data_IF_082915211365
#
_entry.id   IF_082915211365
#
_cell.length_a   1.000
_cell.length_b   1.000
_cell.length_c   1.000
_cell.angle_alpha   90.00
_cell.angle_beta   90.00
_cell.angle_gamma   90.00
#
_symmetry.space_group_name_H-M   'P 1'
#
loop_
_entity.id
_entity.type
_entity.pdbx_description
1 polymer ?
#
# COMPACT_ATOMS: atom_id res chain seq x y z
N UNK A 1 -25.28 11.68 -12.47
CA UNK A 1 -24.35 11.21 -13.67
C UNK A 1 -23.69 10.02 -13.09
N UNK A 2 -23.80 8.72 -14.04
CA UNK A 2 -23.09 7.58 -13.64
C UNK A 2 -22.04 7.43 -15.09
N UNK A 3 -20.92 7.98 -14.52
CA UNK A 3 -19.62 7.00 -15.63
C UNK A 3 -19.99 6.02 -15.77
N UNK A 4 -19.60 5.35 -16.73
CA UNK A 4 -19.65 3.77 -17.26
C UNK A 4 -18.25 3.70 -18.13
N UNK A 5 -17.44 2.94 -17.68
CA UNK A 5 -16.41 2.53 -18.32
C UNK A 5 -16.20 1.26 -18.39
N UNK A 6 -15.30 0.84 -18.84
CA UNK A 6 -14.83 -1.05 -19.17
C UNK A 6 -13.76 -0.98 -18.64
N UNK A 7 -13.06 -1.84 -18.17
CA UNK A 7 -12.03 -2.83 -17.30
C UNK A 7 -10.74 -1.97 -17.73
N UNK A 8 -10.73 -1.91 -19.36
CA UNK A 8 -9.74 -1.41 -19.89
C UNK A 8 -9.43 0.05 -20.13
N UNK A 9 -10.57 0.73 -20.24
CA UNK A 9 -10.92 2.43 -19.98
C UNK A 9 -10.47 2.93 -18.70
N UNK A 10 -10.61 2.01 -17.37
CA UNK A 10 -10.02 2.15 -16.51
C UNK A 10 -8.70 2.04 -16.32
N UNK A 11 -7.70 0.76 -16.86
CA UNK A 11 -6.57 0.61 -16.69
C UNK A 11 -5.76 1.48 -17.78
N UNK A 12 -6.78 2.24 -18.35
CA UNK A 12 -5.68 2.86 -18.97
C UNK A 12 -6.12 4.98 -18.49
N UNK A 13 -6.75 5.08 -17.64
CA UNK A 13 -7.47 6.11 -17.14
C UNK A 13 -5.66 6.00 -15.73
N UNK A 14 -5.76 5.00 -15.18
CA UNK A 14 -4.70 4.79 -14.09
C UNK A 14 -3.49 4.67 -14.74
N UNK A 15 -3.23 4.22 -16.12
CA UNK A 15 -2.08 4.57 -16.40
C UNK A 15 -1.11 5.67 -17.08
N UNK A 16 -2.38 6.91 -17.37
CA UNK A 16 -2.29 7.78 -17.83
C UNK A 16 -1.81 9.15 -16.36
N UNK A 17 -2.96 8.54 -15.18
CA UNK A 17 -2.61 9.34 -13.63
C UNK A 17 -1.05 9.21 -13.11
N UNK A 18 -0.91 7.77 -13.54
CA UNK A 18 0.94 7.13 -13.01
C UNK A 18 1.85 7.98 -13.69
N UNK A 19 1.77 8.43 -14.54
CA UNK A 19 2.89 9.86 -15.16
C UNK A 19 2.85 10.59 -14.55
N UNK A 20 1.97 11.34 -13.28
CA UNK A 20 2.53 12.35 -12.36
C UNK A 20 2.17 11.89 -10.49
N UNK A 21 1.29 10.99 -10.78
CA UNK A 21 0.65 10.81 -9.29
C UNK A 21 1.04 9.08 -9.25
N UNK A 22 0.90 8.59 -7.65
CA UNK A 22 1.19 7.69 -7.38
C UNK A 22 -0.38 7.15 -7.19
N UNK A 23 -1.29 5.77 -7.61
CA UNK A 23 -2.75 5.53 -7.92
C UNK A 23 -2.17 4.53 -6.74
N UNK A 24 -2.87 4.42 -5.57
CA UNK A 24 -3.44 3.14 -4.65
C UNK A 24 -5.15 3.12 -4.84
N UNK A 25 -5.21 1.84 -4.07
CA UNK A 25 -6.15 1.31 -3.63
C UNK A 25 -6.12 -0.42 -3.34
N UNK A 26 -7.43 -1.02 -2.47
CA UNK A 26 -6.94 -1.73 -1.68
C UNK A 26 -6.86 -3.18 -2.65
N UNK A 27 -5.97 -3.78 -3.04
CA UNK A 27 -5.25 -4.82 -3.26
C UNK A 27 -4.81 -5.72 -2.23
N UNK A 28 -4.69 -7.06 -2.75
CA UNK A 28 -4.54 -8.36 -2.12
C UNK A 28 -2.76 -8.42 -1.82
N UNK A 29 -2.46 -8.60 -0.75
CA UNK A 29 -0.77 -8.90 -0.27
C UNK A 29 -0.90 -10.77 0.06
N UNK A 30 -0.01 -11.01 -1.10
CA UNK A 30 -0.17 -12.45 -1.52
C UNK A 30 0.15 -13.01 0.71
N UNK A 31 -0.35 -13.87 1.32
CA UNK A 31 -0.41 -14.89 2.51
C UNK A 31 0.45 -13.36 3.70
N UNK A 32 0.10 -12.36 3.27
CA UNK A 32 0.67 -11.35 4.17
C UNK A 32 -0.55 -11.25 5.39
N UNK A 33 -1.78 -12.07 5.59
CA UNK A 33 -2.60 -11.88 6.18
C UNK A 33 -2.55 -12.59 7.87
N UNK A 34 -3.64 -12.41 8.57
CA UNK A 34 -3.38 -12.15 9.70
C UNK A 34 -3.49 -14.06 10.43
N UNK A 35 -4.13 -14.70 9.42
CA UNK A 35 -4.02 -16.27 9.62
C UNK A 35 -2.79 -16.41 8.88
N UNK A 36 -2.43 -18.02 8.98
CA UNK A 36 -2.02 -18.72 8.02
C UNK A 36 -2.62 -19.01 6.82
N UNK A 37 -1.51 -19.06 5.19
CA UNK A 37 -1.86 -19.11 3.88
C UNK A 37 -4.01 -17.99 3.35
N UNK A 38 -3.37 -16.76 4.43
CA UNK A 38 -4.62 -15.16 4.19
C UNK A 38 -4.28 -14.71 3.57
N UNK A 39 -4.63 -13.68 3.01
CA UNK A 39 -4.32 -12.93 2.09
C UNK A 39 -4.45 -11.66 2.81
N UNK A 40 -3.69 -10.30 2.55
CA UNK A 40 -3.97 -9.06 3.65
C UNK A 40 -4.27 -8.14 2.58
N UNK A 41 -5.62 -7.50 2.84
CA UNK A 41 -6.24 -6.72 1.63
C UNK A 41 -5.59 -5.23 2.33
N UNK A 42 -4.97 -4.43 1.62
CA UNK A 42 -3.86 -3.61 2.10
C UNK A 42 -4.45 -2.34 1.21
N UNK A 43 -4.08 -1.16 0.87
CA UNK A 43 -3.85 0.07 -0.12
C UNK A 43 -2.61 -0.55 -0.27
N UNK A 44 -2.38 -0.72 -2.30
CA UNK A 44 -1.14 -0.72 -2.45
C UNK A 44 -1.25 0.16 -3.77
N UNK A 45 0.10 0.41 -3.99
CA UNK A 45 -0.19 1.12 -5.37
C UNK A 45 -0.03 0.08 -6.47
N UNK A 46 -1.60 0.55 -7.59
CA UNK A 46 -2.18 -0.48 -8.84
C UNK A 46 -1.85 0.28 -10.01
N UNK A 47 -1.78 -0.84 -10.99
CA UNK A 47 -1.34 -0.30 -12.31
C UNK A 47 -2.46 -0.55 -13.54
N UNK A 48 -3.72 -1.38 -12.87
CA UNK A 48 -4.91 -1.24 -13.40
C UNK A 48 -6.19 -1.89 -12.77
N UNK A 49 -7.27 -2.20 -13.25
CA UNK A 49 -8.32 -3.03 -12.98
C UNK A 49 -8.34 -4.19 -12.16
N UNK A 50 -7.90 -4.81 -12.26
CA UNK A 50 -7.20 -6.72 -11.99
C UNK A 50 -6.38 -6.67 -10.40
N UNK A 51 -5.66 -5.04 -10.27
CA UNK A 51 -4.92 -5.10 -9.15
C UNK A 51 -6.02 -5.06 -7.40
N UNK A 52 -6.85 -4.29 -8.29
CA UNK A 52 -8.66 -3.47 -7.25
C UNK A 52 -8.73 -5.11 -6.75
N UNK A 53 -9.53 -5.23 -5.34
CA UNK A 53 -10.59 -6.08 -4.77
C UNK A 53 -11.11 -4.93 -4.91
N UNK A 54 -12.60 -5.54 -5.40
CA UNK A 54 -13.95 -4.92 -5.51
C UNK A 54 -14.57 -5.17 -4.71
N UNK A 55 -14.96 -6.08 -3.90
CA UNK A 55 -15.96 -6.95 -3.17
C UNK A 55 -15.61 -6.89 -1.79
N UNK A 56 -14.02 -6.72 -1.23
CA UNK A 56 -13.80 -6.69 0.02
C UNK A 56 -13.18 -4.94 0.78
N UNK A 57 -13.29 -5.17 1.78
CA UNK A 57 -12.88 -3.58 2.19
C UNK A 57 -11.61 -4.42 2.40
N UNK A 58 -10.63 -2.96 2.83
CA UNK A 58 -9.07 -2.99 2.99
C UNK A 58 -9.22 -3.23 4.45
N UNK A 59 -8.49 -4.35 5.38
CA UNK A 59 -8.07 -4.14 6.84
C UNK A 59 -7.31 -3.07 7.81
N UNK A 60 -6.73 -2.11 6.70
CA UNK A 60 -6.26 -1.06 6.94
C UNK A 60 -6.82 0.45 6.21
N UNK A 61 -6.58 1.02 6.85
CA UNK A 61 -7.35 2.72 6.82
C UNK A 61 -6.00 3.11 5.89
N UNK A 62 -6.84 3.88 4.23
CA UNK A 62 -6.00 4.53 3.33
C UNK A 62 -4.76 5.46 3.80
N UNK A 63 -5.05 6.12 5.22
CA UNK A 63 -4.10 7.34 5.82
C UNK A 63 -2.90 6.25 6.20
N UNK A 64 -2.56 4.83 5.97
CA UNK A 64 -1.44 4.12 6.40
C UNK A 64 -0.27 4.41 5.60
N UNK A 65 -0.66 4.68 4.31
CA UNK A 65 0.17 4.71 3.13
C UNK A 65 0.85 5.89 3.69
N UNK A 66 0.32 7.30 4.14
CA UNK A 66 1.00 8.01 4.26
C UNK A 66 1.49 8.09 5.69
N UNK A 67 1.10 7.92 6.89
CA UNK A 67 1.38 7.91 7.92
C UNK A 67 0.89 6.59 8.30
N UNK A 68 2.60 5.82 8.73
CA UNK A 68 2.54 4.51 8.74
C UNK A 68 2.32 4.07 10.55
N UNK A 69 1.40 3.12 10.54
CA UNK A 69 1.26 2.69 11.86
C UNK A 69 2.40 2.55 12.82
N UNK A 70 3.72 1.63 12.66
CA UNK A 70 4.45 1.37 13.06
C UNK A 70 5.49 2.50 12.76
N UNK A 71 6.12 2.42 14.05
CA UNK A 71 7.33 3.76 14.11
C UNK A 71 8.66 2.19 14.45
N UNK A 72 9.77 2.87 13.71
CA UNK A 72 11.29 1.76 14.08
C UNK A 72 11.63 2.14 15.20
N UNK A 73 11.38 1.86 16.56
CA UNK A 73 12.40 2.18 17.45
C UNK A 73 13.88 1.82 17.52
N UNK A 74 14.00 0.57 16.73
CA UNK A 74 15.64 0.16 17.13
C UNK A 74 15.69 -0.81 15.99
N UNK A 75 17.36 -0.30 15.00
CA UNK A 75 17.64 -0.68 14.04
C UNK A 75 18.86 -1.10 14.35
N UNK A 76 18.40 -3.17 13.69
CA UNK A 76 19.81 -4.12 13.81
C UNK A 76 20.40 -3.50 12.81
N UNK A 77 21.87 -3.64 13.01
CA UNK A 77 22.88 -3.94 11.89
C UNK A 77 24.09 -5.02 12.34
N UNK A 78 23.60 -6.24 12.52
CA UNK A 78 24.56 -7.26 12.64
C UNK A 78 25.34 -6.83 14.40
N UNK A 79 26.36 -5.70 14.12
CA UNK A 79 27.27 -5.05 14.90
C UNK A 79 26.93 -4.11 15.83
N UNK A 80 25.75 -3.32 15.51
CA UNK A 80 25.15 -2.16 16.17
C UNK A 80 24.01 -2.28 15.89
N UNK A 81 23.19 -1.24 16.97
CA UNK A 81 22.04 -0.72 17.50
C UNK A 81 21.93 0.94 17.14
N UNK A 82 20.78 0.89 16.42
CA UNK A 82 20.80 2.10 15.99
C UNK A 82 19.12 2.54 17.03
N UNK A 83 18.99 4.19 17.67
CA UNK A 83 17.87 4.09 18.56
C UNK A 83 17.04 5.02 17.33
N UNK A 84 15.81 5.09 16.97
CA UNK A 84 15.68 6.02 16.21
C UNK A 84 15.34 7.14 17.24
N UNK A 85 15.42 8.55 16.40
CA UNK A 85 15.36 10.11 17.28
C UNK A 85 16.85 10.47 18.08
N UNK A 86 17.65 9.46 18.00
CA UNK A 86 18.76 10.25 18.52
C UNK A 86 20.11 10.25 17.30
N UNK A 87 19.66 11.85 16.65
CA UNK A 87 20.73 12.22 16.29
C UNK A 87 21.77 12.55 17.26
N UNK A 88 22.90 11.82 17.01
CA UNK A 88 24.31 12.37 17.69
C UNK A 88 24.55 13.72 16.98
N UNK A 89 24.86 14.76 17.41
CA UNK A 89 25.32 16.28 17.29
C UNK A 89 26.47 16.51 16.71
N UNK A 90 26.44 16.01 15.33
CA UNK A 90 28.17 16.64 14.95
C UNK A 90 28.65 17.73 15.54
#
# INVERSE_FOLDING_TARGET
MAIKITPDEFSLLIQRLSKQWRVFAPSAEFRGGRFSDTDNIIYQQISGWRDLIWHEKSHMSPNTIITPITETLFYFDKDTIQIAGQTHPR
#
